data_IF_573464085251
#
_entry.id   IF_573464085251
#
_cell.length_a   1.000
_cell.length_b   1.000
_cell.length_c   1.000
_cell.angle_alpha   90.00
_cell.angle_beta   90.00
_cell.angle_gamma   90.00
#
_symmetry.space_group_name_H-M   'P 1'
#
loop_
_entity.id
_entity.type
_entity.pdbx_description
1 polymer ?
#
# COMPACT_ATOMS: atom_id res chain seq x y z
N UNK A 1 -25.35 36.90 -40.76
CA UNK A 1 -25.32 36.81 -39.55
C UNK A 1 -24.74 35.79 -39.71
N UNK A 2 -23.55 35.25 -39.43
CA UNK A 2 -22.62 34.27 -39.40
C UNK A 2 -22.85 33.31 -37.98
N UNK A 3 -23.76 32.93 -37.78
CA UNK A 3 -24.20 31.54 -36.64
C UNK A 3 -23.25 29.95 -36.72
N UNK A 4 -22.56 30.32 -37.50
CA UNK A 4 -21.90 29.23 -38.11
C UNK A 4 -20.50 28.58 -37.08
N UNK A 5 -19.63 29.51 -36.67
CA UNK A 5 -18.21 29.47 -36.45
C UNK A 5 -17.94 29.30 -35.02
N UNK A 6 -19.39 29.66 -34.12
CA UNK A 6 -19.08 29.54 -32.52
C UNK A 6 -19.42 28.15 -32.07
N UNK A 7 -20.48 27.72 -32.74
CA UNK A 7 -20.73 25.83 -32.19
C UNK A 7 -19.42 24.87 -32.46
N UNK A 8 -18.60 25.77 -33.57
CA UNK A 8 -17.52 24.65 -33.65
C UNK A 8 -16.37 24.90 -33.28
N UNK A 9 -15.97 26.23 -32.70
CA UNK A 9 -15.13 26.30 -31.58
C UNK A 9 -15.47 25.64 -30.35
N UNK A 10 -16.37 25.89 -30.09
CA UNK A 10 -16.95 24.93 -28.47
C UNK A 10 -16.68 23.25 -28.69
N UNK A 11 -17.06 23.15 -30.08
CA UNK A 11 -17.05 21.62 -30.15
C UNK A 11 -15.61 21.08 -30.52
N UNK A 12 -14.52 21.92 -31.00
CA UNK A 12 -13.06 22.01 -31.06
C UNK A 12 -12.46 22.16 -29.67
N UNK A 13 -13.11 23.08 -28.41
CA UNK A 13 -12.43 23.28 -27.13
C UNK A 13 -12.85 21.78 -26.34
N UNK A 14 -13.88 21.17 -26.85
CA UNK A 14 -14.24 19.67 -26.31
C UNK A 14 -13.44 19.05 -26.61
N UNK A 15 -13.21 18.86 -28.04
CA UNK A 15 -12.23 18.21 -28.22
C UNK A 15 -11.14 18.14 -27.99
N UNK A 16 -10.82 19.48 -27.68
CA UNK A 16 -9.06 19.59 -27.01
C UNK A 16 -8.74 18.89 -25.72
N UNK A 17 -10.08 19.35 -25.07
CA UNK A 17 -9.96 19.19 -23.71
C UNK A 17 -10.82 17.30 -23.60
N UNK A 18 -11.23 16.43 -24.35
CA UNK A 18 -10.68 15.45 -23.97
C UNK A 18 -9.76 14.50 -24.84
N UNK A 19 -8.71 15.31 -25.34
CA UNK A 19 -7.77 14.69 -26.02
C UNK A 19 -6.38 15.04 -25.27
N UNK A 20 -6.74 15.89 -24.36
CA UNK A 20 -5.68 16.73 -23.39
C UNK A 20 -5.61 16.15 -21.89
N UNK A 21 -6.89 15.36 -21.93
CA UNK A 21 -7.28 14.78 -20.92
C UNK A 21 -6.77 13.35 -21.22
N UNK A 22 -5.03 13.40 -21.26
CA UNK A 22 -4.57 12.03 -21.13
C UNK A 22 -4.72 11.09 -20.32
N UNK A 23 -5.40 9.83 -19.69
CA UNK A 23 -6.08 9.25 -18.86
C UNK A 23 -4.84 8.68 -18.48
N UNK A 24 -4.06 9.40 -17.58
CA UNK A 24 -2.85 8.59 -17.05
C UNK A 24 -2.92 7.88 -15.90
N UNK A 25 -2.57 6.63 -16.54
CA UNK A 25 -2.72 5.03 -15.91
C UNK A 25 -2.50 5.78 -14.12
N UNK A 26 -3.03 4.99 -13.22
CA UNK A 26 -2.86 5.30 -11.82
C UNK A 26 -1.29 4.70 -11.38
N UNK A 27 -1.03 5.07 -10.62
CA UNK A 27 -0.03 4.71 -10.43
C UNK A 27 0.15 3.82 -9.42
N UNK A 28 1.34 2.86 -9.21
CA UNK A 28 0.86 1.39 -8.65
C UNK A 28 0.71 1.36 -7.09
N UNK A 29 1.00 2.76 -6.27
CA UNK A 29 0.66 3.05 -5.30
C UNK A 29 -0.77 3.11 -4.70
N UNK A 30 -1.01 4.14 -5.90
CA UNK A 30 -2.78 4.42 -5.64
C UNK A 30 -3.23 3.06 -6.16
N UNK A 31 -3.01 2.57 -6.75
CA UNK A 31 -3.76 1.32 -6.67
C UNK A 31 -3.91 -0.48 -6.05
N UNK A 32 -2.63 0.16 -5.20
CA UNK A 32 -2.75 -0.34 -4.37
C UNK A 32 -3.19 -0.09 -3.13
N UNK A 33 -3.32 1.06 -2.77
CA UNK A 33 -4.21 1.75 -2.02
C UNK A 33 -5.80 1.47 -1.68
N UNK A 34 -6.44 1.42 -3.37
CA UNK A 34 -7.76 1.18 -3.87
C UNK A 34 -8.08 -0.39 -3.63
N UNK A 35 -6.91 -0.96 -3.82
CA UNK A 35 -6.99 -2.61 -2.99
C UNK A 35 -7.44 -2.71 -1.81
N UNK A 36 -6.95 -2.07 -1.18
CA UNK A 36 -6.83 -2.28 0.58
C UNK A 36 -7.56 -1.53 1.02
N UNK A 37 -8.15 -0.46 0.86
CA UNK A 37 -9.53 0.78 1.39
C UNK A 37 -10.91 0.03 0.54
N UNK A 38 -11.15 -0.85 0.14
CA UNK A 38 -11.84 -1.31 -0.93
C UNK A 38 -12.17 -3.07 -0.60
N UNK A 39 -11.07 -3.30 0.01
CA UNK A 39 -11.01 -4.61 0.80
C UNK A 39 -11.13 -5.82 -0.86
N UNK A 40 -10.68 -5.39 -1.98
CA UNK A 40 -10.21 -5.95 -3.14
C UNK A 40 -9.48 -7.18 -2.73
N UNK A 41 -10.52 -8.32 -3.61
CA UNK A 41 -9.49 -9.41 -3.30
C UNK A 41 -8.77 -9.53 -5.33
N UNK A 42 -7.88 -10.40 -5.32
CA UNK A 42 -7.19 -10.31 -6.61
C UNK A 42 -7.94 -10.55 -7.92
N UNK A 43 -8.72 -11.16 -7.60
CA UNK A 43 -10.14 -11.97 -8.78
C UNK A 43 -10.79 -10.54 -8.92
N UNK A 44 -11.13 -9.76 -8.17
CA UNK A 44 -11.90 -8.55 -8.09
C UNK A 44 -11.23 -7.43 -8.98
N UNK A 45 -9.92 -7.01 -8.52
CA UNK A 45 -8.87 -6.29 -9.06
C UNK A 45 -9.12 -6.55 -10.39
N UNK A 46 -8.61 -7.65 -10.98
CA UNK A 46 -8.51 -8.23 -12.20
C UNK A 46 -9.66 -7.71 -12.99
N UNK A 47 -11.36 -7.77 -12.48
CA UNK A 47 -12.17 -8.21 -13.13
C UNK A 47 -12.66 -6.19 -13.44
N UNK A 48 -12.05 -5.40 -12.67
CA UNK A 48 -12.28 -4.10 -12.79
C UNK A 48 -11.17 -3.40 -13.71
N UNK A 49 -10.08 -3.63 -13.91
CA UNK A 49 -9.16 -3.85 -14.60
C UNK A 49 -9.60 -4.24 -16.03
N UNK A 50 -10.27 -5.39 -16.40
CA UNK A 50 -10.62 -5.60 -17.41
C UNK A 50 -11.07 -5.04 -18.18
N UNK A 51 -12.28 -5.22 -17.44
CA UNK A 51 -13.80 -4.05 -17.89
C UNK A 51 -13.35 -2.69 -18.18
N UNK A 52 -12.80 -2.03 -17.47
CA UNK A 52 -12.04 -0.85 -17.87
C UNK A 52 -10.88 -0.81 -19.19
N UNK A 53 -10.52 -1.96 -19.60
CA UNK A 53 -9.57 -2.04 -20.68
C UNK A 53 -10.74 -2.02 -21.57
N UNK A 54 -11.65 -2.50 -21.75
CA UNK A 54 -12.80 -3.17 -22.72
C UNK A 54 -13.75 -2.29 -23.33
N UNK A 55 -13.66 -1.21 -21.92
CA UNK A 55 -14.03 0.49 -22.89
C UNK A 55 -12.83 1.02 -23.04
N UNK A 56 -12.46 0.81 -23.52
CA UNK A 56 -10.76 1.51 -23.84
C UNK A 56 -10.12 2.63 -22.93
N UNK A 57 -10.03 2.12 -21.60
CA UNK A 57 -9.68 3.07 -20.56
C UNK A 57 -8.56 2.41 -20.28
N UNK A 58 -7.53 2.84 -20.32
CA UNK A 58 -6.04 1.86 -19.48
C UNK A 58 -5.54 2.66 -18.46
N UNK A 59 -6.89 2.65 -17.04
CA UNK A 59 -6.86 3.46 -15.93
C UNK A 59 -6.04 2.27 -15.26
N UNK A 60 -6.06 1.76 -14.95
CA UNK A 60 -5.07 0.19 -13.98
C UNK A 60 -3.80 -0.20 -14.27
N UNK A 61 -2.68 -0.54 -12.91
CA UNK A 61 -1.85 -1.12 -13.65
C UNK A 61 -2.15 -2.39 -13.40
N UNK A 62 -1.18 -3.61 -13.61
CA UNK A 62 -1.30 -4.75 -14.02
C UNK A 62 -0.98 -5.44 -12.08
N UNK A 63 -1.95 -6.21 -11.83
CA UNK A 63 -1.69 -6.67 -10.92
C UNK A 63 0.09 -7.11 -10.49
N UNK A 64 0.94 -7.29 -10.98
CA UNK A 64 1.95 -7.83 -11.05
C UNK A 64 3.01 -6.27 -10.64
N UNK A 65 2.73 -4.95 -11.29
CA UNK A 65 3.08 -3.85 -10.57
C UNK A 65 2.88 -3.55 -9.46
N UNK A 66 1.54 -4.22 -9.02
CA UNK A 66 0.73 -3.79 -7.82
C UNK A 66 1.62 -4.52 -6.53
N UNK A 67 1.92 -5.96 -6.77
CA UNK A 67 2.47 -6.82 -6.29
C UNK A 67 3.89 -6.43 -5.62
N UNK A 68 4.78 -6.30 -6.48
CA UNK A 68 5.98 -5.25 -6.44
C UNK A 68 6.37 -4.34 -5.61
N UNK A 69 4.77 -2.95 -5.22
CA UNK A 69 4.76 -2.39 -4.67
C UNK A 69 4.79 -2.77 -3.09
N UNK A 70 3.25 -3.97 -3.47
CA UNK A 70 3.31 -4.59 -1.83
C UNK A 70 4.38 -5.14 -1.75
N UNK A 71 5.44 -5.80 -2.27
CA UNK A 71 6.75 -6.42 -1.47
C UNK A 71 7.51 -5.30 -0.98
N UNK A 72 7.55 -4.20 -1.70
CA UNK A 72 8.76 -3.35 -1.08
C UNK A 72 7.94 -2.51 0.07
N UNK A 73 6.79 -2.94 0.49
CA UNK A 73 6.30 -2.87 1.65
C UNK A 73 6.80 -3.56 3.06
N UNK A 74 7.08 -5.16 2.62
CA UNK A 74 7.78 -5.65 3.75
C UNK A 74 8.68 -4.92 4.25
N UNK A 75 8.99 -5.85 6.17
CA UNK A 75 10.37 -5.76 6.24
C UNK A 75 11.09 -6.94 5.82
N UNK A 76 12.30 -6.55 6.09
CA UNK A 76 13.23 -7.68 5.76
C UNK A 76 13.48 -8.99 6.78
N UNK A 77 13.35 -10.13 6.80
CA UNK A 77 13.86 -11.32 7.68
C UNK A 77 12.67 -11.73 8.00
N UNK A 78 11.50 -12.19 7.58
CA UNK A 78 10.55 -12.04 7.59
C UNK A 78 10.78 -13.78 7.73
N UNK A 79 10.25 -14.68 9.28
CA UNK A 79 10.35 -16.05 9.27
C UNK A 79 9.22 -16.56 9.34
N UNK A 80 8.80 -17.42 8.54
CA UNK A 80 7.42 -18.09 8.25
C UNK A 80 7.94 -19.27 8.66
N UNK A 81 7.15 -19.82 10.10
CA UNK A 81 7.14 -21.13 10.51
C UNK A 81 5.81 -21.68 10.01
N UNK A 82 5.15 -23.03 10.50
CA UNK A 82 4.32 -23.81 10.62
C UNK A 82 2.92 -23.18 11.53
N UNK A 83 3.56 -22.84 12.91
CA UNK A 83 2.32 -21.60 13.57
C UNK A 83 2.75 -20.46 14.23
N UNK A 84 4.09 -20.12 13.19
CA UNK A 84 4.22 -18.38 13.85
C UNK A 84 4.67 -17.86 12.55
N UNK A 85 4.53 -16.77 12.81
CA UNK A 85 5.22 -15.46 11.47
C UNK A 85 6.05 -14.27 12.62
N UNK A 86 7.33 -14.10 12.48
CA UNK A 86 7.98 -13.59 13.11
C UNK A 86 8.92 -12.88 12.34
N UNK A 87 8.91 -11.53 12.60
CA UNK A 87 9.96 -10.70 12.01
C UNK A 87 10.98 -9.83 13.29
N UNK A 88 12.17 -9.61 12.65
CA UNK A 88 13.21 -8.84 13.30
C UNK A 88 12.48 -7.68 13.73
N UNK A 89 12.83 -7.18 15.14
CA UNK A 89 12.23 -5.55 14.95
C UNK A 89 12.87 -4.70 15.09
N UNK A 90 14.31 -4.61 14.45
CA UNK A 90 15.08 -4.11 14.10
C UNK A 90 14.72 -3.54 12.78
N UNK A 91 14.50 -4.74 11.98
CA UNK A 91 14.30 -4.62 10.23
C UNK A 91 12.60 -4.24 10.25
N UNK A 92 11.48 -4.22 11.04
CA UNK A 92 10.49 -3.33 10.75
C UNK A 92 10.25 -2.25 11.30
N UNK A 93 11.49 -1.85 12.79
CA UNK A 93 11.38 -0.38 12.63
C UNK A 93 12.48 0.44 11.38
N UNK A 94 13.27 -0.13 11.28
CA UNK A 94 13.58 0.64 10.17
C UNK A 94 13.03 0.32 9.05
N UNK A 95 11.96 -0.18 8.27
CA UNK A 95 11.07 -0.08 7.19
C UNK A 95 9.74 1.28 7.80
N UNK A 96 9.42 0.49 8.77
CA UNK A 96 8.73 1.77 9.42
C UNK A 96 9.13 3.12 9.36
N UNK A 97 10.12 3.60 9.76
CA UNK A 97 10.73 4.75 9.91
C UNK A 97 10.92 4.95 8.39
N UNK A 98 11.44 4.56 7.91
CA UNK A 98 11.97 4.74 6.10
C UNK A 98 10.56 5.50 5.47
N UNK A 99 9.68 4.42 5.70
CA UNK A 99 7.92 4.69 4.76
C UNK A 99 7.59 6.13 5.50
N UNK A 100 7.36 6.53 6.78
CA UNK A 100 7.17 7.86 7.57
C UNK A 100 7.88 9.12 6.94
N UNK A 101 9.50 8.49 6.77
CA UNK A 101 10.15 9.56 6.38
C UNK A 101 9.29 10.12 4.33
N UNK A 102 9.85 8.63 3.73
CA UNK A 102 8.99 9.00 2.35
C UNK A 102 7.79 9.69 2.35
N UNK A 103 6.79 9.61 3.00
CA UNK A 103 5.56 10.06 3.45
C UNK A 103 5.10 11.41 3.78
N UNK A 104 6.31 11.97 4.37
CA UNK A 104 6.42 13.31 4.75
C UNK A 104 7.05 14.39 3.79
N UNK A 105 8.48 13.64 3.29
CA UNK A 105 9.44 14.21 2.44
C UNK A 105 9.06 13.67 0.72
N UNK A 106 9.04 15.16 0.11
CA UNK A 106 9.10 14.77 -1.21
C UNK A 106 10.65 14.71 -2.14
N UNK A 107 11.69 15.00 -1.05
CA UNK A 107 13.19 14.58 -1.34
C UNK A 107 13.61 13.56 -0.67
N UNK A 108 14.29 12.97 -1.20
CA UNK A 108 14.95 11.55 -1.08
C UNK A 108 15.63 11.35 0.23
N UNK A 109 15.35 10.62 1.20
CA UNK A 109 15.95 10.40 2.23
C UNK A 109 17.93 11.23 2.15
N UNK A 110 18.51 10.21 1.54
CA UNK A 110 19.52 10.43 0.98
C UNK A 110 20.23 12.11 0.88
N UNK A 111 19.46 12.65 1.18
CA UNK A 111 20.03 14.14 0.48
C UNK A 111 19.87 14.84 1.90
N UNK A 112 19.40 14.64 2.68
CA UNK A 112 19.10 15.25 4.43
C UNK A 112 20.11 14.61 5.26
N UNK A 113 21.21 14.76 5.45
CA UNK A 113 21.24 13.76 7.56
C UNK A 113 20.56 14.42 8.36
N UNK A 114 19.67 14.28 8.53
CA UNK A 114 18.81 14.47 9.56
C UNK A 114 18.94 13.08 10.68
N UNK A 115 19.58 13.81 11.97
CA UNK A 115 19.35 13.08 13.27
C UNK A 115 17.74 12.84 13.83
N UNK A 116 16.93 11.44 13.72
CA UNK A 116 15.78 11.31 14.31
C UNK A 116 15.33 10.55 15.12
N UNK A 117 14.37 10.49 15.86
CA UNK A 117 13.97 9.88 16.70
C UNK A 117 12.78 9.54 16.45
N UNK A 118 12.62 8.38 16.92
CA UNK A 118 11.07 7.59 16.57
C UNK A 118 10.71 7.08 17.72
N UNK A 119 9.49 7.63 19.04
CA UNK A 119 8.94 6.81 19.87
C UNK A 119 8.25 5.96 19.28
N UNK A 120 7.82 4.31 19.55
CA UNK A 120 7.29 4.05 19.35
C UNK A 120 6.37 3.21 20.77
N UNK A 121 5.02 2.46 20.33
CA UNK A 121 4.14 2.16 21.66
C UNK A 121 3.94 0.43 20.87
N UNK A 122 4.26 0.01 21.99
CA UNK A 122 4.48 -2.07 21.64
C UNK A 122 3.18 -2.45 22.58
N UNK A 123 2.51 -3.76 21.59
CA UNK A 123 2.14 -4.49 23.39
C UNK A 123 1.91 -6.07 22.60
N UNK A 124 1.15 -6.78 23.28
CA UNK A 124 0.66 -7.91 22.84
C UNK A 124 -0.86 -8.42 23.44
N UNK A 125 -1.48 -8.99 22.27
CA UNK A 125 -2.85 -9.75 22.91
C UNK A 125 -3.01 -11.10 22.34
N UNK A 126 -3.97 -11.68 23.20
CA UNK A 126 -4.54 -13.11 22.75
C UNK A 126 -6.01 -13.56 22.82
N UNK A 127 -6.23 -13.76 21.69
CA UNK A 127 -7.47 -14.18 21.06
C UNK A 127 -8.02 -15.82 20.85
N UNK A 128 -9.22 -16.07 21.39
CA UNK A 128 -9.08 -17.48 21.41
C UNK A 128 -10.72 -17.67 20.12
N UNK A 129 -11.07 -18.82 20.10
CA UNK A 129 -12.64 -19.74 19.16
C UNK A 129 -12.41 -18.66 17.93
N UNK A 130 -10.92 -18.56 17.13
CA UNK A 130 -10.56 -18.89 16.14
C UNK A 130 -11.03 -20.44 15.09
N UNK A 131 -11.16 -19.86 13.65
CA UNK A 131 -11.64 -21.13 12.89
C UNK A 131 -10.64 -22.55 12.81
N UNK A 132 -10.91 -23.25 12.83
CA UNK A 132 -9.56 -24.44 12.97
C UNK A 132 -9.84 -25.57 11.76
N UNK A 133 -8.37 -25.13 11.09
CA UNK A 133 -8.35 -25.40 9.77
C UNK A 133 -7.98 -27.38 10.40
N UNK A 134 -8.18 -28.06 8.99
CA UNK A 134 -8.06 -29.39 8.94
C UNK A 134 -6.16 -29.86 8.58
N UNK A 135 -5.50 -28.96 8.96
CA UNK A 135 -3.70 -28.79 8.89
C UNK A 135 -3.40 -29.94 9.82
N UNK A 136 -2.70 -30.85 9.32
CA UNK A 136 -1.80 -31.63 10.08
C UNK A 136 -0.59 -30.85 10.64
N UNK A 137 -0.46 -30.90 11.93
CA UNK A 137 0.74 -29.98 12.82
C UNK A 137 2.27 -31.22 12.69
N UNK A 138 3.29 -30.64 12.47
CA UNK A 138 4.52 -31.39 12.88
C UNK A 138 4.54 -31.55 14.29
N UNK A 139 4.32 -30.84 15.31
CA UNK A 139 4.42 -31.08 16.42
C UNK A 139 2.90 -31.06 17.63
N UNK A 140 3.10 -32.30 18.46
CA UNK A 140 1.86 -32.05 19.28
C UNK A 140 1.49 -31.41 20.03
N UNK A 141 -0.05 -31.30 20.19
CA UNK A 141 -0.82 -30.01 20.68
C UNK A 141 -0.64 -28.51 20.29
N UNK A 142 -0.36 -28.46 18.83
CA UNK A 142 -0.30 -27.69 17.92
C UNK A 142 -1.91 -27.39 18.05
N UNK A 143 -2.73 -26.04 17.60
CA UNK A 143 -3.87 -25.90 17.76
C UNK A 143 -3.82 -24.42 16.99
N UNK A 144 -4.76 -23.91 15.77
CA UNK A 144 -5.11 -22.69 15.27
C UNK A 144 -6.11 -22.23 16.23
N UNK A 145 -6.82 -22.49 17.21
CA UNK A 145 -7.71 -21.86 17.87
C UNK A 145 -7.37 -20.92 18.84
N UNK A 146 -6.37 -20.64 19.02
CA UNK A 146 -5.68 -19.12 19.40
C UNK A 146 -4.74 -18.55 18.84
N UNK A 147 -4.74 -17.33 18.16
CA UNK A 147 -4.06 -16.39 18.28
C UNK A 147 -3.25 -15.33 18.96
N UNK A 148 -1.76 -15.53 19.27
CA UNK A 148 -0.68 -14.79 19.92
C UNK A 148 -0.67 -14.07 18.90
N UNK A 149 -0.59 -12.70 19.29
CA UNK A 149 0.04 -11.28 18.55
C UNK A 149 0.38 -10.10 19.13
N UNK A 150 1.89 -9.96 18.83
CA UNK A 150 2.44 -8.58 19.22
C UNK A 150 2.29 -7.54 18.02
N UNK A 151 2.50 -6.73 18.44
CA UNK A 151 1.93 -5.25 17.59
C UNK A 151 2.93 -4.03 18.28
N UNK A 152 3.19 -3.45 17.15
CA UNK A 152 3.59 -1.63 17.27
C UNK A 152 3.28 -0.94 16.74
N UNK A 153 3.03 0.04 16.93
CA UNK A 153 2.48 1.56 16.20
C UNK A 153 3.64 2.45 16.66
N UNK A 154 4.15 3.63 15.09
CA UNK A 154 5.14 4.31 15.59
C UNK A 154 3.98 5.64 16.77
N UNK A 155 4.67 6.74 17.11
CA UNK A 155 3.87 7.27 18.03
C UNK A 155 4.26 8.97 17.09
N UNK A 156 5.28 9.06 17.50
CA UNK A 156 5.90 10.50 17.20
C UNK A 156 7.61 10.50 16.47
N UNK A 157 7.89 10.99 15.76
CA UNK A 157 9.08 11.08 14.90
C UNK A 157 9.61 12.42 15.44
N UNK A 158 10.52 12.74 15.38
CA UNK A 158 11.57 14.14 16.08
C UNK A 158 12.33 14.11 15.31
N UNK A 159 13.00 15.58 14.68
CA UNK A 159 14.08 15.62 14.35
C UNK A 159 15.11 16.21 15.59
N UNK A 160 15.97 15.78 15.92
CA UNK A 160 16.37 16.02 17.00
C UNK A 160 17.73 17.05 16.95
N UNK A 161 17.84 18.09 15.34
CA UNK A 161 18.57 19.51 14.94
C UNK A 161 17.36 20.12 15.33
N UNK A 162 15.84 20.44 15.88
CA UNK A 162 14.82 21.42 15.85
C UNK A 162 14.27 21.70 17.35
N UNK A 163 15.00 21.33 18.43
CA UNK A 163 15.40 21.90 19.40
C UNK A 163 16.55 22.41 20.25
N UNK A 164 16.42 23.68 19.19
CA UNK A 164 17.38 25.02 19.69
C UNK A 164 16.40 26.05 19.50
#
# INVERSE_FOLDING_TARGET
MNLGNEGDEAATKLMKEITTTTTTRAKREKALSLIINSELIKFQYKIIRLTAEKIGHKLYPSYEKIRKAKCAAYPEGIVLAEDSCEVNLQSLLARTATRIVESVSTVPASERKIKCSLTCKYGFDRSSRHSQYKQEWQQEGRSDEFLFMSSLVPHRLVNENSSQ
#
